data_IF_826597981430
#
_entry.id   IF_826597981430
#
_cell.length_a   1.000
_cell.length_b   1.000
_cell.length_c   1.000
_cell.angle_alpha   90.00
_cell.angle_beta   90.00
_cell.angle_gamma   90.00
#
_symmetry.space_group_name_H-M   'P 1'
#
loop_
_entity.id
_entity.type
_entity.pdbx_description
1 polymer ?
#
# COMPACT_ATOMS: atom_id res chain seq x y z
N UNK A 1 12.01 -74.55 20.98
CA UNK A 1 12.33 -73.89 19.63
C UNK A 1 10.86 -73.27 19.26
N UNK A 2 10.45 -72.45 18.75
CA UNK A 2 11.22 -71.31 17.84
C UNK A 2 10.98 -70.50 18.01
N UNK A 3 11.05 -69.08 18.78
CA UNK A 3 10.80 -67.74 18.56
C UNK A 3 10.36 -66.81 17.54
N UNK A 4 9.58 -66.51 16.57
CA UNK A 4 9.50 -65.93 15.36
C UNK A 4 9.52 -64.25 15.38
N UNK A 5 10.41 -63.97 14.78
CA UNK A 5 10.59 -62.34 15.59
C UNK A 5 10.31 -61.63 14.16
N UNK A 6 9.10 -61.27 14.03
CA UNK A 6 9.32 -60.53 12.70
C UNK A 6 9.50 -59.16 13.21
N UNK A 7 10.75 -58.28 12.55
CA UNK A 7 10.98 -57.14 12.67
C UNK A 7 10.01 -56.59 11.45
N UNK A 8 9.20 -56.33 11.77
CA UNK A 8 8.17 -55.11 11.07
C UNK A 8 9.07 -53.72 10.95
N UNK A 9 9.82 -53.15 9.72
CA UNK A 9 10.14 -52.16 9.92
C UNK A 9 9.18 -51.31 9.15
N UNK A 10 8.58 -50.15 10.02
CA UNK A 10 7.95 -48.94 10.16
C UNK A 10 8.28 -47.88 9.08
N UNK A 11 8.82 -47.82 7.99
CA UNK A 11 9.63 -46.34 7.49
C UNK A 11 8.50 -45.59 7.76
N UNK A 12 8.18 -44.77 8.67
CA UNK A 12 7.45 -43.88 8.89
C UNK A 12 8.34 -42.93 7.29
N UNK A 13 7.42 -42.67 6.57
CA UNK A 13 8.24 -41.33 4.99
C UNK A 13 7.47 -40.34 5.83
N UNK A 14 8.40 -39.44 7.20
CA UNK A 14 7.71 -38.12 6.93
C UNK A 14 7.80 -36.74 6.08
N UNK A 15 6.43 -36.88 5.48
CA UNK A 15 5.82 -36.43 4.11
C UNK A 15 6.47 -34.71 5.31
N UNK A 16 7.84 -34.24 5.05
CA UNK A 16 7.71 -32.52 5.39
C UNK A 16 7.08 -32.05 3.91
N UNK A 17 5.98 -32.04 3.77
CA UNK A 17 5.07 -31.33 2.93
C UNK A 17 5.46 -29.68 3.42
N UNK A 18 6.71 -29.32 2.26
CA UNK A 18 7.34 -27.77 2.29
C UNK A 18 5.92 -27.05 1.51
N UNK A 19 4.85 -26.49 2.91
CA UNK A 19 3.98 -25.44 2.63
C UNK A 19 4.33 -24.55 1.59
N UNK A 20 4.88 -24.55 0.44
CA UNK A 20 5.18 -23.32 -0.46
C UNK A 20 4.03 -21.99 -0.06
N UNK A 21 4.65 -21.35 1.15
CA UNK A 21 4.33 -19.89 1.51
C UNK A 21 4.03 -18.99 0.49
N UNK A 22 2.75 -19.29 0.05
CA UNK A 22 1.84 -18.44 -1.11
C UNK A 22 1.75 -16.89 -0.79
N UNK A 23 2.06 -16.49 0.59
CA UNK A 23 1.97 -15.14 0.88
C UNK A 23 3.18 -13.69 0.84
N UNK A 24 4.18 -15.13 1.18
CA UNK A 24 5.71 -14.30 -0.12
C UNK A 24 5.25 -13.53 -1.14
N UNK A 25 4.97 -14.64 -1.97
CA UNK A 25 4.94 -14.54 -3.15
C UNK A 25 4.07 -13.45 -3.87
N UNK A 26 2.51 -13.22 -2.93
CA UNK A 26 1.27 -12.56 -2.80
C UNK A 26 2.50 -10.93 -2.40
N UNK A 27 2.53 -11.13 -1.06
CA UNK A 27 3.24 -9.49 -0.68
C UNK A 27 4.57 -8.84 -1.36
N UNK A 28 5.20 -10.05 -2.54
CA UNK A 28 6.61 -8.95 -2.70
C UNK A 28 5.60 -8.68 -4.37
N UNK A 29 4.84 -9.46 -4.96
CA UNK A 29 3.62 -8.98 -5.83
C UNK A 29 3.51 -7.68 -5.78
N UNK A 30 2.45 -7.47 -5.05
CA UNK A 30 1.76 -6.50 -4.59
C UNK A 30 3.03 -5.40 -4.60
N UNK A 31 3.91 -5.45 -3.47
CA UNK A 31 4.49 -4.25 -3.46
C UNK A 31 5.51 -3.95 -4.42
N UNK A 32 6.16 -4.44 -5.64
CA UNK A 32 6.61 -4.51 -7.02
C UNK A 32 5.62 -3.11 -7.38
N UNK A 33 4.43 -4.43 -8.18
CA UNK A 33 3.54 -3.56 -8.80
C UNK A 33 2.73 -2.63 -8.15
N UNK A 34 2.87 -2.16 -6.52
CA UNK A 34 2.33 -0.75 -6.15
C UNK A 34 3.18 0.24 -6.57
N UNK A 35 4.56 0.17 -6.29
CA UNK A 35 5.34 1.09 -6.45
C UNK A 35 5.65 1.65 -7.89
N UNK A 36 5.79 0.96 -8.83
CA UNK A 36 5.32 1.15 -10.35
C UNK A 36 4.27 1.59 -10.40
N UNK A 37 2.77 1.22 -10.20
CA UNK A 37 1.86 2.13 -10.37
C UNK A 37 2.03 3.92 -9.60
N UNK A 38 2.22 3.87 -8.31
CA UNK A 38 2.52 4.88 -8.01
C UNK A 38 3.65 5.94 -8.69
N UNK A 39 4.30 5.64 -9.58
CA UNK A 39 5.38 5.98 -9.94
C UNK A 39 4.70 6.35 -11.37
N UNK A 40 4.14 5.59 -11.95
CA UNK A 40 3.65 6.04 -13.32
C UNK A 40 2.88 6.98 -13.04
N UNK A 41 1.86 6.99 -12.15
CA UNK A 41 0.89 7.59 -11.42
C UNK A 41 1.67 9.37 -11.87
N UNK A 42 2.76 9.76 -11.03
CA UNK A 42 3.43 10.57 -10.77
C UNK A 42 3.92 11.11 -12.39
N UNK A 43 4.55 10.29 -13.34
CA UNK A 43 5.16 10.29 -14.28
C UNK A 43 4.22 10.85 -15.43
N UNK A 44 2.94 10.48 -15.15
CA UNK A 44 1.58 10.48 -15.85
C UNK A 44 0.93 12.51 -15.58
N UNK A 45 1.00 12.45 -14.60
CA UNK A 45 0.68 14.26 -13.94
C UNK A 45 1.68 15.27 -14.72
N UNK A 46 3.10 14.76 -14.11
CA UNK A 46 4.15 15.68 -14.99
C UNK A 46 4.03 15.61 -16.36
N UNK A 47 3.46 14.74 -16.84
CA UNK A 47 3.12 14.82 -18.45
C UNK A 47 2.14 15.89 -18.82
N UNK A 48 0.81 15.80 -17.95
CA UNK A 48 -0.24 15.96 -18.40
C UNK A 48 -0.68 17.84 -18.13
N UNK A 49 0.35 18.16 -17.37
CA UNK A 49 0.62 19.50 -16.61
C UNK A 49 1.24 20.27 -17.07
N UNK A 50 0.23 21.73 -17.34
CA UNK A 50 1.54 22.47 -18.57
C UNK A 50 2.40 23.63 -17.45
N UNK A 51 2.06 23.82 -16.44
CA UNK A 51 2.96 24.30 -15.30
C UNK A 51 4.26 24.13 -14.79
N UNK A 52 5.30 24.77 -15.59
CA UNK A 52 6.38 24.06 -15.15
C UNK A 52 6.66 24.17 -13.50
N UNK A 53 6.58 24.71 -12.70
CA UNK A 53 6.57 24.85 -11.30
C UNK A 53 6.21 23.05 -10.98
N UNK A 54 4.69 23.36 -11.18
CA UNK A 54 4.59 21.63 -10.58
C UNK A 54 4.90 20.77 -11.42
N UNK A 55 5.14 20.55 -12.80
CA UNK A 55 6.49 19.97 -13.21
C UNK A 55 7.75 19.93 -12.75
N UNK A 56 8.40 20.30 -11.96
CA UNK A 56 9.38 19.98 -11.52
C UNK A 56 9.16 19.81 -10.04
N UNK A 57 8.04 19.85 -9.41
CA UNK A 57 7.75 19.34 -8.13
C UNK A 57 7.24 17.97 -8.48
N UNK A 58 6.62 17.57 -9.24
CA UNK A 58 6.08 15.94 -10.11
C UNK A 58 7.60 15.26 -9.85
N UNK A 59 8.63 15.71 -11.08
CA UNK A 59 9.93 14.99 -11.11
C UNK A 59 10.69 15.12 -9.54
N UNK A 60 10.80 15.93 -9.00
CA UNK A 60 11.47 16.08 -7.37
C UNK A 60 10.65 14.30 -6.61
N UNK A 61 9.12 14.76 -6.97
CA UNK A 61 8.88 13.64 -6.08
C UNK A 61 9.00 12.13 -6.69
N UNK A 62 9.04 11.91 -8.02
CA UNK A 62 9.58 10.74 -8.34
C UNK A 62 10.99 10.71 -8.04
N UNK A 63 11.68 11.54 -8.43
CA UNK A 63 13.26 11.08 -7.48
C UNK A 63 13.41 10.79 -6.44
N UNK A 64 12.60 11.32 -5.20
CA UNK A 64 12.68 11.20 -4.31
C UNK A 64 12.01 9.56 -3.53
N UNK A 65 10.94 9.20 -4.34
CA UNK A 65 10.00 8.36 -4.10
C UNK A 65 10.98 6.95 -4.14
N UNK A 66 11.98 6.76 -5.21
CA UNK A 66 13.04 5.81 -5.20
C UNK A 66 13.67 5.63 -3.50
N UNK A 67 14.26 6.54 -3.18
CA UNK A 67 14.88 6.57 -2.04
C UNK A 67 13.68 6.43 -1.12
N UNK A 68 12.60 6.77 -0.82
CA UNK A 68 11.59 6.95 -0.43
C UNK A 68 11.38 5.19 0.14
N UNK A 69 11.14 4.51 -0.60
CA UNK A 69 11.27 2.66 -0.70
C UNK A 69 12.12 2.39 -0.58
N UNK A 70 13.45 3.14 -0.48
CA UNK A 70 14.55 2.27 -0.50
C UNK A 70 14.89 1.41 -1.49
N UNK A 71 14.76 1.46 -3.03
CA UNK A 71 15.46 0.72 -4.14
C UNK A 71 15.59 1.58 -5.23
N UNK A 72 16.51 0.64 -6.34
CA UNK A 72 17.14 1.45 -7.12
C UNK A 72 16.66 1.32 -8.71
N UNK A 73 15.78 0.39 -8.79
CA UNK A 73 14.53 0.02 -9.92
C UNK A 73 13.46 0.07 -9.24
N UNK A 74 12.31 0.26 -9.41
CA UNK A 74 10.91 0.07 -9.34
C UNK A 74 10.34 -1.48 -9.04
N UNK A 75 11.23 -2.25 -9.93
CA UNK A 75 11.09 -3.43 -9.96
C UNK A 75 11.88 -4.43 -9.07
N UNK A 76 13.10 -4.07 -8.46
CA UNK A 76 13.27 -4.06 -7.04
C UNK A 76 12.55 -4.92 -6.05
N UNK A 77 12.74 -5.51 -5.07
CA UNK A 77 11.93 -6.39 -3.83
C UNK A 77 13.30 -5.76 -2.81
N UNK A 78 12.21 -4.82 -2.64
CA UNK A 78 12.92 -4.25 -0.79
C UNK A 78 12.49 -4.80 0.03
N UNK A 79 12.64 -6.19 1.20
CA UNK A 79 11.52 -6.30 2.06
C UNK A 79 12.37 -5.52 2.94
N UNK A 80 12.98 -4.84 3.15
CA UNK A 80 13.04 -3.47 4.83
C UNK A 80 12.67 -1.97 4.61
N UNK A 81 11.80 -1.88 3.36
CA UNK A 81 11.08 -0.97 2.56
C UNK A 81 10.18 -0.30 3.61
N UNK A 82 9.44 0.01 3.43
CA UNK A 82 8.46 0.80 4.70
C UNK A 82 6.62 0.33 3.98
N UNK A 83 6.56 0.39 2.63
CA UNK A 83 5.72 -0.28 2.15
C UNK A 83 5.78 -1.78 2.18
N UNK A 84 6.75 -2.72 2.25
CA UNK A 84 7.01 -4.02 2.16
C UNK A 84 6.22 -4.26 3.55
N UNK A 85 6.92 -3.41 4.36
CA UNK A 85 6.86 -4.06 6.37
C UNK A 85 5.28 -4.10 6.26
N UNK A 86 4.28 -3.43 6.09
CA UNK A 86 3.28 -2.47 5.92
C UNK A 86 2.46 -3.91 5.67
N UNK A 87 2.72 -4.48 4.19
CA UNK A 87 2.51 -5.56 3.70
C UNK A 87 2.39 -6.75 4.40
N UNK A 88 3.54 -6.86 4.77
CA UNK A 88 4.26 -8.07 5.57
C UNK A 88 3.73 -8.06 6.89
N UNK A 89 3.27 -6.75 7.48
CA UNK A 89 2.59 -7.04 8.95
C UNK A 89 1.17 -7.43 8.53
N UNK A 90 0.22 -6.96 7.83
CA UNK A 90 -1.18 -6.79 7.69
C UNK A 90 -2.16 -7.45 6.64
N UNK A 91 -1.28 -7.78 5.19
CA UNK A 91 -1.84 -8.19 4.27
C UNK A 91 -2.43 -9.37 4.27
N UNK A 92 -2.59 -10.12 5.12
CA UNK A 92 -3.03 -10.97 5.26
C UNK A 92 -4.27 -10.95 5.79
N UNK A 93 -4.59 -10.23 6.86
CA UNK A 93 -5.53 -9.68 7.74
C UNK A 93 -6.72 -8.29 6.52
N UNK A 94 -6.23 -8.51 5.32
CA UNK A 94 -7.24 -7.65 4.72
C UNK A 94 -8.16 -8.28 3.88
N UNK A 95 -9.01 -7.81 3.62
CA UNK A 95 -10.17 -8.46 2.45
C UNK A 95 -9.30 -8.57 0.79
N UNK A 96 -9.55 -9.15 0.52
CA UNK A 96 -9.45 -8.85 -1.15
C UNK A 96 -9.30 -7.90 -1.95
N UNK A 97 -9.91 -7.32 -1.36
CA UNK A 97 -10.71 -5.81 -1.64
C UNK A 97 -10.24 -4.65 -1.29
N UNK A 98 -9.28 -3.43 -1.50
CA UNK A 98 -9.08 -2.47 -0.55
C UNK A 98 -8.48 -1.37 -1.25
N UNK A 99 -8.65 0.17 -0.86
CA UNK A 99 -8.00 0.94 -0.43
C UNK A 99 -6.48 0.97 0.20
N UNK A 100 -5.45 1.54 -0.37
CA UNK A 100 -4.47 1.83 0.24
C UNK A 100 -4.71 3.79 -0.23
N UNK A 101 -4.74 4.10 0.91
CA UNK A 101 -4.22 5.46 1.56
C UNK A 101 -2.79 5.93 2.00
N UNK A 102 -2.32 6.33 0.97
CA UNK A 102 -1.11 7.04 1.65
C UNK A 102 -0.55 8.48 1.74
N UNK A 103 -0.62 9.43 2.91
CA UNK A 103 -0.85 10.95 3.22
C UNK A 103 1.16 11.11 3.61
N UNK A 104 2.02 11.84 2.81
CA UNK A 104 3.08 11.77 2.77
C UNK A 104 3.15 13.01 3.33
N UNK A 105 3.56 13.71 4.65
CA UNK A 105 4.22 14.93 5.08
C UNK A 105 5.77 15.16 4.20
N UNK A 106 5.50 15.75 3.74
CA UNK A 106 7.16 16.77 2.77
C UNK A 106 7.39 17.80 4.18
N UNK A 107 8.85 17.40 4.98
CA UNK A 107 9.28 17.93 6.27
C UNK A 107 10.36 17.41 6.90
N UNK A 108 10.80 18.23 7.55
CA UNK A 108 11.93 17.46 8.65
C UNK A 108 11.11 16.36 9.69
N UNK A 109 10.19 16.08 10.24
CA UNK A 109 9.50 15.00 10.70
C UNK A 109 8.12 14.66 9.79
N UNK A 110 9.23 13.73 8.65
CA UNK A 110 8.39 13.07 7.87
C UNK A 110 7.10 12.16 8.82
N UNK A 111 6.22 12.27 9.38
CA UNK A 111 5.00 11.64 9.03
C UNK A 111 4.31 10.13 8.19
N UNK A 112 4.74 8.89 8.21
CA UNK A 112 4.05 8.46 7.81
C UNK A 112 2.98 7.80 8.15
N UNK A 113 1.51 8.03 7.31
CA UNK A 113 0.70 7.17 7.37
C UNK A 113 0.06 7.17 5.96
N UNK A 114 -0.53 5.23 6.69
CA UNK A 114 -1.30 4.94 5.92
C UNK A 114 -2.83 4.52 6.23
N UNK A 115 -4.29 5.08 5.60
CA UNK A 115 -5.07 4.63 5.49
C UNK A 115 -5.22 3.41 4.63
N UNK A 116 -5.91 2.19 5.43
CA UNK A 116 -6.59 0.64 4.58
C UNK A 116 -8.10 0.82 4.82
N UNK A 117 -8.31 0.73 3.69
CA UNK A 117 -10.10 0.86 3.62
C UNK A 117 -10.53 -0.22 2.84
N UNK A 118 -11.19 -1.06 3.77
CA UNK A 118 -11.83 -2.54 4.04
C UNK A 118 -12.78 -2.43 3.29
N UNK A 119 -13.46 -2.52 1.70
CA UNK A 119 -15.15 -2.45 1.47
C UNK A 119 -15.90 -3.69 2.09
N UNK A 120 -17.02 -3.67 2.90
CA UNK A 120 -18.11 -4.24 3.27
C UNK A 120 -18.77 -4.56 2.18
N UNK A 121 -19.15 -5.86 2.25
CA UNK A 121 -20.77 -6.00 1.14
C UNK A 121 -22.09 -5.46 1.79
N UNK A 122 -21.75 -5.00 2.86
CA UNK A 122 -23.03 -4.11 3.54
C UNK A 122 -23.19 -2.70 2.83
N UNK A 123 -22.20 -2.05 2.29
CA UNK A 123 -22.25 -0.75 1.69
C UNK A 123 -22.00 -0.02 2.54
N UNK A 124 -21.12 0.06 4.07
CA UNK A 124 -20.40 1.00 4.94
C UNK A 124 -18.45 -0.20 4.55
N UNK A 125 -17.76 1.23 4.91
CA UNK A 125 -16.35 0.09 4.82
C UNK A 125 -15.81 0.84 6.08
N UNK A 126 -14.59 -0.36 6.47
CA UNK A 126 -13.82 -0.02 7.55
C UNK A 126 -12.55 0.36 7.23
N UNK A 127 -12.47 1.43 7.92
CA UNK A 127 -10.62 2.51 7.96
C UNK A 127 -9.88 1.79 8.87
N UNK A 128 -8.56 1.47 8.43
CA UNK A 128 -7.68 1.23 9.64
C UNK A 128 -6.38 2.27 9.11
N UNK A 129 -6.00 3.11 9.99
CA UNK A 129 -5.23 4.23 10.55
C UNK A 129 -3.82 4.02 10.61
N UNK A 130 -3.09 3.94 9.96
CA UNK A 130 -1.99 3.14 10.31
C UNK A 130 -0.26 4.42 10.48
N UNK A 131 0.29 4.19 11.41
CA UNK A 131 1.39 5.00 11.47
C UNK A 131 2.42 4.35 11.74
N UNK A 132 3.61 4.90 11.01
CA UNK A 132 4.60 4.58 10.82
C UNK A 132 6.06 4.80 12.30
N UNK A 133 6.24 4.56 13.33
CA UNK A 133 7.41 4.96 14.05
C UNK A 133 7.70 3.99 14.41
N UNK A 134 9.23 4.09 14.93
CA UNK A 134 10.34 3.77 15.97
C UNK A 134 10.62 2.17 14.99
N UNK A 135 10.71 2.24 13.26
CA UNK A 135 10.62 1.16 12.26
C UNK A 135 9.89 0.05 12.44
N UNK A 136 8.60 0.26 12.53
CA UNK A 136 7.20 -0.35 12.52
C UNK A 136 5.55 0.64 12.08
N UNK A 137 5.22 -0.07 11.40
CA UNK A 137 3.67 0.00 11.59
C UNK A 137 2.91 0.05 13.18
N UNK A 138 2.61 0.98 13.43
CA UNK A 138 1.23 0.93 14.20
C UNK A 138 0.21 1.35 13.66
N UNK A 139 -1.16 0.37 14.23
CA UNK A 139 -2.29 1.32 14.09
C UNK A 139 -3.13 1.83 14.91
N UNK A 140 -2.98 2.81 14.42
CA UNK A 140 -3.44 4.38 15.20
C UNK A 140 -4.84 4.23 15.89
N UNK A 141 -5.88 3.72 14.85
CA UNK A 141 -7.00 4.12 14.69
C UNK A 141 -7.94 2.89 13.82
N UNK A 142 -9.17 2.46 14.31
CA UNK A 142 -9.74 2.00 13.49
C UNK A 142 -11.25 2.73 13.73
N UNK A 143 -11.97 2.73 12.69
CA UNK A 143 -13.57 3.09 12.75
C UNK A 143 -14.14 2.78 11.08
N UNK A 144 -15.62 2.96 11.12
CA UNK A 144 -16.15 2.46 9.81
C UNK A 144 -16.97 3.63 9.28
N UNK A 145 -17.00 3.91 8.17
CA UNK A 145 -17.59 4.84 7.30
C UNK A 145 -19.05 4.70 6.82
N UNK A 146 -19.88 5.35 6.57
CA UNK A 146 -21.34 4.75 6.21
C UNK A 146 -21.72 4.72 5.21
N UNK A 147 -20.80 4.66 4.23
CA UNK A 147 -20.80 4.49 2.61
C UNK A 147 -19.81 3.73 2.10
N UNK A 148 -20.00 2.89 1.18
CA UNK A 148 -19.20 2.43 0.32
C UNK A 148 -17.74 3.14 0.28
N UNK A 149 -16.70 3.24 0.44
CA UNK A 149 -16.28 4.05 -0.33
C UNK A 149 -15.60 3.83 -1.61
N UNK A 150 -15.25 4.68 -2.27
CA UNK A 150 -15.40 4.52 -3.66
C UNK A 150 -14.50 5.36 -4.19
N UNK A 151 -13.10 5.11 -4.74
CA UNK A 151 -12.33 6.60 -5.48
C UNK A 151 -12.83 6.77 -6.95
N UNK A 152 -12.89 7.93 -6.86
CA UNK A 152 -12.43 8.74 -8.58
C UNK A 152 -11.90 9.75 -8.43
N UNK A 153 -10.33 9.68 -9.01
CA UNK A 153 -9.60 10.87 -9.39
C UNK A 153 -10.49 11.87 -10.18
N UNK A 154 -11.52 12.11 -10.82
CA UNK A 154 -11.95 13.58 -11.30
C UNK A 154 -12.89 14.18 -10.44
N UNK A 155 -13.39 13.32 -9.57
CA UNK A 155 -14.31 14.08 -8.49
C UNK A 155 -13.39 14.44 -7.33
N UNK A 156 -12.15 13.82 -7.33
CA UNK A 156 -10.89 14.59 -6.09
C UNK A 156 -10.60 15.49 -6.80
N UNK A 157 -10.42 15.72 -7.94
CA UNK A 157 -8.97 16.80 -8.43
C UNK A 157 -9.44 17.94 -8.29
N UNK A 158 -8.38 18.95 -8.26
CA UNK A 158 -8.53 20.55 -7.95
C UNK A 158 -7.84 21.28 -8.69
N UNK A 159 -7.53 22.07 -8.99
CA UNK A 159 -6.07 23.17 -9.03
C UNK A 159 -5.30 23.20 -8.14
N UNK A 160 -3.84 23.35 -8.44
CA UNK A 160 -2.82 23.70 -7.52
C UNK A 160 -3.04 24.57 -6.70
N UNK A 161 -2.95 24.30 -5.37
CA UNK A 161 -3.45 25.68 -4.15
C UNK A 161 -5.15 26.04 -3.89
N UNK A 162 -5.55 25.25 -4.91
CA UNK A 162 -6.99 25.19 -4.54
C UNK A 162 -7.24 23.45 -3.94
N UNK A 163 -6.62 22.94 -3.23
CA UNK A 163 -6.74 21.72 -2.52
C UNK A 163 -6.56 21.69 -0.84
N UNK A 164 -7.01 21.02 -0.77
CA UNK A 164 -7.63 21.15 1.14
C UNK A 164 -6.55 19.81 1.70
N UNK A 165 -5.32 19.30 0.84
CA UNK A 165 -4.58 18.26 1.19
C UNK A 165 -3.06 18.77 1.53
N UNK A 166 -2.51 19.04 2.30
CA UNK A 166 -1.16 19.42 3.04
C UNK A 166 0.24 18.89 2.42
N UNK A 167 -0.81 17.36 2.85
CA UNK A 167 0.14 16.12 2.11
C UNK A 167 0.47 15.58 0.58
N UNK A 168 1.41 14.75 0.46
CA UNK A 168 1.46 14.45 -1.45
C UNK A 168 0.33 13.33 -0.63
N UNK A 169 -0.41 12.87 -1.45
CA UNK A 169 -1.52 11.90 -1.60
C UNK A 169 -1.20 10.71 -2.68
N UNK A 170 -1.00 9.44 -1.75
CA UNK A 170 -1.17 8.46 -3.13
C UNK A 170 -2.60 7.24 -2.90
N UNK A 171 -3.72 7.57 -3.48
CA UNK A 171 -4.31 6.72 -3.43
C UNK A 171 -4.56 4.98 -3.99
N UNK A 172 -4.21 3.73 -3.94
CA UNK A 172 -4.38 2.92 -4.34
C UNK A 172 -5.34 1.79 -4.47
N UNK A 173 -6.27 1.60 -5.24
CA UNK A 173 -6.76 0.62 -5.29
C UNK A 173 -6.01 -1.02 -6.07
N UNK A 174 -6.83 -2.28 -4.60
CA UNK A 174 -6.01 -3.38 -5.47
C UNK A 174 -7.57 -4.67 -5.27
N UNK A 175 -7.39 -5.13 -5.90
CA UNK A 175 -8.13 -6.53 -5.87
C UNK A 175 -7.52 -7.55 -6.31
N UNK A 176 -8.06 -8.78 -5.24
CA UNK A 176 -7.31 -10.13 -5.44
C UNK A 176 -5.78 -9.82 -5.54
N UNK A 177 -4.91 -9.13 -5.19
CA UNK A 177 -3.52 -8.86 -4.75
C UNK A 177 -3.26 -8.88 -5.83
N UNK A 178 -3.79 -8.05 -6.70
CA UNK A 178 -3.36 -7.45 -8.33
C UNK A 178 -3.86 -5.72 -8.00
N UNK A 179 -2.66 -5.00 -7.83
CA UNK A 179 -3.02 -3.52 -8.45
C UNK A 179 -3.91 -2.69 -9.37
N UNK A 180 -5.06 -2.15 -9.20
CA UNK A 180 -6.13 -1.95 -10.20
C UNK A 180 -5.41 -0.53 -11.02
N UNK A 181 -5.48 0.09 -9.92
CA UNK A 181 -5.22 1.90 -9.99
C UNK A 181 -4.16 2.39 -8.87
N UNK A 182 -3.57 3.51 -8.97
CA UNK A 182 -2.58 4.08 -8.37
C UNK A 182 -3.15 5.78 -9.04
N UNK A 183 -3.41 6.58 -7.91
CA UNK A 183 -3.65 7.65 -8.18
C UNK A 183 -2.74 8.82 -7.31
N UNK A 184 -1.93 9.60 -7.65
CA UNK A 184 -0.79 10.36 -6.83
C UNK A 184 -1.68 11.72 -7.15
N UNK A 185 -1.66 12.14 -6.12
CA UNK A 185 -1.71 14.15 -5.94
C UNK A 185 -0.96 14.51 -5.01
N UNK A 186 -0.19 15.77 -5.60
CA UNK A 186 0.42 16.43 -5.05
C UNK A 186 -0.06 17.31 -3.79
N UNK A 187 0.25 17.85 -2.57
CA UNK A 187 0.13 18.91 -2.33
C UNK A 187 -0.94 19.73 -2.49
N UNK A 188 -2.11 20.41 -1.95
CA UNK A 188 -3.16 21.39 -1.93
C UNK A 188 -3.67 20.70 -3.73
N UNK A 189 -2.98 19.48 -4.34
CA UNK A 189 -3.63 19.73 -5.58
C UNK A 189 -5.35 18.59 -5.68
N UNK A 190 -5.59 18.48 -4.12
CA UNK A 190 -6.63 17.02 -4.12
C UNK A 190 -7.96 17.87 -2.91
N UNK A 191 -9.17 17.61 -3.38
CA UNK A 191 -10.25 18.04 -2.50
C UNK A 191 -10.44 17.03 -1.18
N UNK A 192 -10.99 17.90 -0.37
CA UNK A 192 -11.03 16.73 0.32
C UNK A 192 -11.68 15.39 0.90
N UNK A 193 -11.15 14.18 0.76
CA UNK A 193 -11.28 13.13 1.49
C UNK A 193 -11.65 12.87 2.54
N UNK A 194 -12.87 12.03 3.18
CA UNK A 194 -13.71 12.14 4.33
C UNK A 194 -12.67 11.19 5.03
N UNK A 195 -11.84 10.36 4.34
CA UNK A 195 -11.00 9.47 5.62
C UNK A 195 -9.73 10.25 6.24
N UNK A 196 -9.21 11.12 5.45
CA UNK A 196 -8.43 12.40 6.07
C UNK A 196 -8.95 13.24 6.98
N UNK A 197 -10.16 13.65 7.51
CA UNK A 197 -10.47 14.56 8.00
C UNK A 197 -10.29 14.45 9.46
N UNK A 198 -9.62 13.28 10.56
CA UNK A 198 -9.10 13.39 11.52
C UNK A 198 -7.77 13.58 11.66
N UNK A 199 -7.45 15.12 11.24
CA UNK A 199 -5.75 15.70 11.97
C UNK A 199 -6.26 16.34 13.26
#
# INVERSE_FOLDING_TARGET
>A
MKNIFYCLMIITLSSCGRYINNSENKTDKIFINWNIATANSMQLQEKSINDEYQKSLYKNRLEAFKSYIDVGDLNQLNKNSIRYKLLNQYLNDWDDKFYIVEANESGEIATKISYIILQNGTGTSKVLKYIYRNGKWEKAKEYAVSSSFKFDRESYNTKFGEGKNENDITVTYAENSTIISSDFFLLLSMKQIEILKDK
#
